data_IF_196210299417
#
_entry.id   IF_196210299417
#
_cell.length_a   1.000
_cell.length_b   1.000
_cell.length_c   1.000
_cell.angle_alpha   90.00
_cell.angle_beta   90.00
_cell.angle_gamma   90.00
#
_symmetry.space_group_name_H-M   'P 1'
#
loop_
_entity.id
_entity.type
_entity.pdbx_description
1 polymer ?
#
# COMPACT_ATOMS: atom_id res chain seq x y z
N UNK A 1 -35.68 -3.73 3.15
CA UNK A 1 -36.38 -4.96 2.91
C UNK A 1 -35.80 -5.88 3.79
N UNK A 2 -36.01 -7.25 4.49
CA UNK A 2 -35.89 -7.87 5.31
C UNK A 2 -34.75 -9.37 5.10
N UNK A 3 -33.56 -9.45 5.00
CA UNK A 3 -33.06 -10.31 4.65
C UNK A 3 -33.29 -11.70 5.06
N UNK A 4 -33.71 -11.74 6.01
CA UNK A 4 -34.49 -13.26 7.33
C UNK A 4 -35.26 -13.21 6.61
N UNK A 5 -36.10 -12.54 5.80
CA UNK A 5 -37.69 -12.85 5.37
C UNK A 5 -38.06 -13.03 3.79
N UNK A 6 -36.70 -12.89 3.13
CA UNK A 6 -36.94 -13.00 1.60
C UNK A 6 -35.88 -13.78 0.76
N UNK A 7 -36.59 -14.46 0.24
CA UNK A 7 -36.01 -15.80 -0.87
C UNK A 7 -35.52 -14.86 -1.95
N UNK A 8 -33.58 -15.14 -1.61
CA UNK A 8 -33.00 -14.64 -2.25
C UNK A 8 -31.72 -15.68 -3.21
N UNK A 9 -31.58 -15.19 -4.14
CA UNK A 9 -29.80 -15.65 -4.84
C UNK A 9 -29.23 -14.83 -4.80
N UNK A 10 -27.99 -14.90 -4.71
CA UNK A 10 -26.70 -13.99 -4.01
C UNK A 10 -25.64 -14.87 -4.68
N UNK A 11 -25.23 -14.31 -5.80
CA UNK A 11 -24.48 -14.42 -6.77
C UNK A 11 -22.97 -13.71 -6.91
N UNK A 12 -21.65 -14.03 -6.71
CA UNK A 12 -20.45 -13.32 -5.89
C UNK A 12 -19.72 -13.73 -6.98
N UNK A 13 -18.56 -13.03 -7.09
CA UNK A 13 -17.17 -13.19 -8.15
C UNK A 13 -16.24 -14.39 -7.04
N UNK A 14 -16.35 -15.11 -6.24
CA UNK A 14 -15.92 -15.92 -5.50
C UNK A 14 -15.31 -16.68 -6.20
N UNK A 15 -13.76 -16.32 -6.44
CA UNK A 15 -13.16 -17.86 -7.49
C UNK A 15 -12.68 -19.49 -6.33
N UNK A 16 -14.04 -20.31 -6.48
CA UNK A 16 -13.54 -21.15 -5.23
C UNK A 16 -12.84 -22.05 -5.15
N UNK A 17 -11.75 -22.15 -6.30
CA UNK A 17 -10.42 -22.80 -6.49
C UNK A 17 -9.44 -22.09 -5.56
N UNK A 18 -9.22 -20.86 -6.02
CA UNK A 18 -8.61 -19.80 -5.17
C UNK A 18 -9.01 -19.89 -3.87
N UNK A 19 -10.12 -19.73 -3.23
CA UNK A 19 -10.78 -19.60 -1.95
C UNK A 19 -10.26 -20.93 -1.36
N UNK A 20 -10.70 -22.15 -2.05
CA UNK A 20 -9.50 -23.58 -1.45
C UNK A 20 -8.35 -23.43 -1.04
N UNK A 21 -7.56 -22.59 -1.82
CA UNK A 21 -6.11 -22.71 -1.87
C UNK A 21 -6.06 -21.60 -1.22
N UNK A 22 -6.49 -20.85 -1.01
CA UNK A 22 -6.07 -19.80 0.17
C UNK A 22 -6.59 -20.32 1.78
N UNK A 23 -7.83 -20.79 1.77
CA UNK A 23 -7.83 -21.41 3.00
C UNK A 23 -6.79 -22.58 3.30
N UNK A 24 -6.47 -23.63 2.94
CA UNK A 24 -5.78 -24.03 2.85
C UNK A 24 -4.02 -23.89 3.63
N UNK A 25 -4.00 -22.74 2.89
CA UNK A 25 -2.75 -21.72 3.75
C UNK A 25 -2.83 -21.07 4.56
N UNK A 26 -4.01 -20.42 4.91
CA UNK A 26 -4.40 -19.77 6.45
C UNK A 26 -4.51 -20.79 7.63
N UNK A 27 -5.03 -22.33 7.21
CA UNK A 27 -4.80 -23.33 8.12
C UNK A 27 -3.38 -23.85 8.28
N UNK A 28 -2.28 -23.96 7.49
CA UNK A 28 -0.98 -24.53 7.40
C UNK A 28 -1.42 -25.96 6.87
N UNK A 29 -2.03 -26.27 5.71
CA UNK A 29 -1.91 -27.05 4.59
C UNK A 29 -0.91 -27.20 3.94
N UNK A 30 -0.59 -25.77 3.90
CA UNK A 30 0.30 -25.56 2.15
C UNK A 30 2.08 -25.14 3.24
N UNK A 31 1.79 -24.66 4.32
CA UNK A 31 2.73 -24.25 5.22
C UNK A 31 2.74 -24.41 6.56
N UNK A 32 3.58 -24.98 7.26
CA UNK A 32 4.03 -25.56 8.55
C UNK A 32 3.79 -24.19 9.43
N UNK A 33 2.91 -23.91 10.25
CA UNK A 33 3.22 -23.16 11.48
C UNK A 33 3.13 -23.58 12.42
N UNK A 34 3.94 -23.22 13.23
CA UNK A 34 4.51 -24.18 14.72
C UNK A 34 3.22 -23.66 15.52
N UNK A 35 3.28 -22.13 15.20
CA UNK A 35 2.00 -21.77 16.58
C UNK A 35 0.48 -22.01 16.02
N UNK A 36 -0.26 -22.21 17.04
CA UNK A 36 -1.44 -22.63 16.76
C UNK A 36 -2.34 -21.32 16.83
N UNK A 37 -1.93 -20.27 17.35
CA UNK A 37 -2.52 -19.16 17.73
C UNK A 37 -1.81 -18.31 16.75
N UNK A 38 -1.29 -18.35 15.94
CA UNK A 38 -0.96 -17.55 14.68
C UNK A 38 -2.14 -17.75 14.48
N UNK A 39 -2.85 -16.23 13.79
CA UNK A 39 -3.89 -15.82 12.87
C UNK A 39 -3.35 -15.09 11.15
N UNK A 40 -3.92 -15.53 10.10
CA UNK A 40 -3.48 -14.79 9.26
C UNK A 40 -4.91 -14.37 8.82
N UNK A 41 -5.16 -13.17 7.87
CA UNK A 41 -6.48 -12.98 7.28
C UNK A 41 -5.88 -12.01 5.52
N UNK A 42 -6.67 -12.20 4.78
CA UNK A 42 -6.26 -11.61 3.59
C UNK A 42 -7.61 -11.36 2.50
N UNK A 43 -7.27 -10.56 1.63
CA UNK A 43 -8.04 -10.30 0.48
C UNK A 43 -7.44 -10.08 -0.86
N UNK A 44 -8.06 -11.15 -1.82
CA UNK A 44 -7.49 -11.03 -3.19
C UNK A 44 -8.93 -10.34 -3.96
N UNK A 45 -8.62 -9.71 -4.59
CA UNK A 45 -9.45 -8.66 -5.46
C UNK A 45 -8.81 -8.11 -6.85
N UNK A 46 -9.61 -8.04 -8.06
CA UNK A 46 -9.36 -7.45 -9.36
C UNK A 46 -8.95 -5.63 -9.36
N UNK A 47 -7.72 -5.41 -9.66
CA UNK A 47 -7.25 -4.90 -9.44
C UNK A 47 -8.30 -3.58 -10.13
N UNK A 48 -8.70 -3.79 -11.52
CA UNK A 48 -9.57 -2.68 -12.22
C UNK A 48 -10.81 -2.16 -11.68
N UNK A 49 -11.11 -3.05 -11.04
CA UNK A 49 -12.79 -3.20 -10.91
C UNK A 49 -13.70 -3.95 -9.36
N UNK A 50 -12.31 -3.85 -8.49
CA UNK A 50 -12.84 -4.01 -7.09
C UNK A 50 -13.37 -5.35 -6.61
N UNK A 51 -13.87 -6.29 -7.61
CA UNK A 51 -14.24 -7.53 -7.60
C UNK A 51 -13.71 -8.46 -6.28
N UNK A 52 -14.13 -8.59 -5.21
CA UNK A 52 -12.97 -9.56 -4.41
C UNK A 52 -13.22 -11.24 -4.90
N UNK A 53 -12.44 -11.94 -5.16
CA UNK A 53 -12.46 -13.27 -5.75
C UNK A 53 -11.94 -14.11 -4.68
N UNK A 54 -11.51 -13.90 -3.58
CA UNK A 54 -11.21 -14.93 -2.75
C UNK A 54 -10.76 -14.20 -0.91
N UNK A 55 -10.88 -14.46 0.24
CA UNK A 55 -10.81 -14.19 1.45
C UNK A 55 -10.22 -15.18 2.25
N UNK A 56 -9.41 -14.66 2.86
CA UNK A 56 -8.94 -15.14 4.63
C UNK A 56 -9.54 -14.50 5.37
N UNK A 57 -10.58 -14.69 5.75
CA UNK A 57 -11.10 -14.62 6.82
C UNK A 57 -10.40 -14.67 8.52
N UNK A 58 -9.81 -15.96 8.59
CA UNK A 58 -8.90 -16.13 9.90
C UNK A 58 -8.41 -17.65 9.56
N UNK A 59 -7.07 -18.12 9.94
CA UNK A 59 -6.83 -19.31 10.77
C UNK A 59 -8.35 -20.30 11.32
N UNK A 60 -8.45 -21.58 10.54
CA UNK A 60 -9.66 -22.58 10.85
C UNK A 60 -10.68 -22.10 11.44
N UNK A 61 -11.11 -20.79 10.10
CA UNK A 61 -12.49 -20.32 9.78
C UNK A 61 -13.43 -20.86 10.18
N UNK A 62 -14.94 -20.34 11.00
CA UNK A 62 -16.19 -21.26 10.89
C UNK A 62 -16.98 -20.14 10.63
N UNK A 63 -18.62 -20.73 10.05
CA UNK A 63 -19.35 -19.97 10.21
C UNK A 63 -19.97 -19.29 11.15
N UNK A 64 -19.71 -17.83 11.18
CA UNK A 64 -19.67 -16.87 12.63
C UNK A 64 -19.07 -16.67 13.42
N UNK A 65 -17.77 -16.91 12.66
CA UNK A 65 -16.23 -16.34 13.56
C UNK A 65 -16.12 -14.83 12.67
N UNK A 66 -15.35 -13.95 13.57
CA UNK A 66 -15.41 -12.87 13.32
C UNK A 66 -14.66 -12.55 11.97
N UNK A 67 -14.58 -12.02 10.54
CA UNK A 67 -14.04 -11.86 9.73
C UNK A 67 -12.83 -11.18 9.64
N UNK A 68 -11.57 -11.81 10.06
CA UNK A 68 -10.41 -11.13 10.31
C UNK A 68 -9.73 -9.77 8.84
N UNK A 69 -10.24 -10.35 7.73
CA UNK A 69 -9.79 -9.39 6.63
C UNK A 69 -11.04 -8.28 6.70
N UNK A 70 -11.65 -8.00 7.67
CA UNK A 70 -12.32 -6.69 7.99
C UNK A 70 -11.71 -5.98 8.87
N UNK A 71 -10.67 -6.56 9.63
CA UNK A 71 -10.28 -5.65 11.01
C UNK A 71 -9.40 -5.49 10.93
N UNK A 72 -8.80 -4.30 11.59
CA UNK A 72 -8.08 -3.43 11.36
C UNK A 72 -6.61 -3.89 12.22
N UNK A 73 -5.90 -3.57 11.54
CA UNK A 73 -4.42 -3.74 12.39
C UNK A 73 -3.30 -2.63 11.77
N UNK A 74 -2.30 -2.84 13.02
CA UNK A 74 -1.34 -1.83 12.12
C UNK A 74 -0.79 -2.11 11.08
N UNK A 75 -0.35 -1.27 9.87
CA UNK A 75 0.08 -1.33 8.49
C UNK A 75 1.45 -1.72 8.58
N UNK A 76 2.11 -0.93 9.84
CA UNK A 76 3.53 -1.15 9.57
C UNK A 76 4.23 0.24 7.97
N UNK A 77 5.41 -0.37 7.56
CA UNK A 77 5.40 0.43 6.30
C UNK A 77 4.53 0.15 4.98
N UNK A 78 3.46 -1.05 5.03
CA UNK A 78 2.81 -1.24 3.75
C UNK A 78 2.18 0.52 3.68
N UNK A 79 1.68 1.11 4.41
CA UNK A 79 1.34 2.55 3.68
C UNK A 79 2.66 3.72 3.31
N UNK A 80 3.47 3.30 3.49
CA UNK A 80 4.69 4.27 3.17
C UNK A 80 4.57 5.03 1.38
N UNK A 81 4.04 3.88 0.68
CA UNK A 81 3.74 4.38 -0.46
C UNK A 81 2.66 5.41 -1.12
N UNK A 82 2.22 5.09 -0.36
CA UNK A 82 0.41 5.85 -0.61
C UNK A 82 1.08 7.27 0.88
N UNK A 83 1.02 6.89 1.75
CA UNK A 83 0.67 7.75 2.80
C UNK A 83 1.85 8.97 2.69
N UNK A 84 3.18 8.05 2.69
CA UNK A 84 4.34 9.34 3.10
C UNK A 84 4.57 9.99 1.08
N UNK A 85 4.92 8.63 0.52
CA UNK A 85 5.43 9.32 -0.58
C UNK A 85 4.91 9.52 -1.68
N UNK A 86 3.86 9.25 -1.68
CA UNK A 86 2.39 9.67 -2.83
C UNK A 86 1.71 10.77 -2.48
N UNK A 87 2.12 10.82 -1.51
CA UNK A 87 1.34 12.44 -0.95
C UNK A 87 2.17 13.63 -1.03
N UNK A 88 3.52 13.21 -0.89
CA UNK A 88 4.63 13.68 -1.45
C UNK A 88 4.73 14.46 -3.15
N UNK A 89 4.23 13.48 -4.00
CA UNK A 89 4.01 13.56 -5.20
C UNK A 89 2.57 14.47 -5.18
N UNK A 90 1.72 14.64 -4.73
CA UNK A 90 0.63 15.22 -4.61
C UNK A 90 1.15 16.54 -4.21
N UNK A 91 1.54 16.68 -2.56
CA UNK A 91 1.42 18.52 -2.32
C UNK A 91 2.77 18.92 -2.41
N UNK A 92 4.19 18.19 -2.18
CA UNK A 92 5.19 18.75 -2.43
C UNK A 92 5.45 18.86 -4.23
N UNK A 93 5.04 18.22 -4.98
CA UNK A 93 5.14 17.79 -6.15
C UNK A 93 6.62 17.67 -6.12
N UNK A 94 7.17 16.51 -5.14
CA UNK A 94 8.28 15.79 -5.70
C UNK A 94 8.72 15.04 -7.05
N UNK A 95 9.24 14.54 -7.57
CA UNK A 95 9.78 14.02 -8.52
C UNK A 95 10.17 12.84 -7.93
N UNK A 96 9.93 11.30 -9.05
CA UNK A 96 10.82 10.40 -7.98
C UNK A 96 11.57 9.92 -7.85
N UNK A 97 12.79 11.04 -8.49
CA UNK A 97 14.31 11.21 -8.07
C UNK A 97 14.77 12.20 -6.87
N UNK A 98 13.32 12.81 -6.04
CA UNK A 98 14.11 13.38 -5.20
C UNK A 98 14.87 13.00 -4.07
N UNK A 99 15.88 13.38 -3.36
CA UNK A 99 16.70 13.81 -2.59
C UNK A 99 16.29 13.68 -0.94
N UNK A 100 16.42 13.03 -0.32
CA UNK A 100 16.17 12.76 1.43
C UNK A 100 17.16 12.27 2.18
N UNK A 101 16.81 12.48 3.37
CA UNK A 101 18.30 12.44 4.34
C UNK A 101 17.82 11.25 5.23
N UNK A 102 18.65 10.25 5.59
CA UNK A 102 18.51 9.21 6.11
C UNK A 102 20.10 9.45 7.22
N UNK A 103 19.40 10.34 8.32
CA UNK A 103 19.89 10.82 9.57
C UNK A 103 19.55 10.62 10.79
N UNK A 104 20.06 11.14 12.01
CA UNK A 104 19.53 10.92 13.03
C UNK A 104 18.86 11.59 13.57
N UNK A 105 17.89 11.97 13.50
CA UNK A 105 16.79 12.99 13.39
C UNK A 105 15.32 13.04 14.82
N UNK A 106 15.28 14.27 15.66
CA UNK A 106 14.61 14.04 16.42
C UNK A 106 13.35 15.07 16.15
N UNK A 107 12.17 13.76 15.92
CA UNK A 107 11.01 14.39 15.62
C UNK A 107 9.84 15.39 17.26
N UNK A 108 9.42 16.66 16.51
CA UNK A 108 8.37 16.49 17.93
C UNK A 108 6.78 16.22 17.47
N UNK A 109 6.29 15.14 18.11
CA UNK A 109 4.98 14.71 18.33
C UNK A 109 4.00 16.12 18.54
N UNK A 110 3.10 16.08 18.20
CA UNK A 110 2.05 17.45 18.59
C UNK A 110 1.57 16.98 20.11
N UNK A 111 2.20 17.97 20.68
CA UNK A 111 1.94 17.39 22.34
C UNK A 111 2.44 17.41 23.10
N UNK A 112 4.06 17.53 22.95
CA UNK A 112 5.33 17.78 24.25
C UNK A 112 6.15 16.40 24.01
N UNK A 113 6.13 15.31 23.23
CA UNK A 113 7.11 14.36 23.48
C UNK A 113 7.79 14.57 22.12
N UNK A 114 9.45 14.55 22.18
CA UNK A 114 10.17 14.47 21.46
C UNK A 114 10.44 12.74 21.26
N UNK A 115 10.92 12.80 19.93
CA UNK A 115 10.68 11.13 19.78
C UNK A 115 11.94 11.19 18.65
N UNK A 116 12.92 10.07 18.70
CA UNK A 116 14.03 9.76 18.04
C UNK A 116 14.04 7.91 17.23
N UNK A 117 13.39 8.07 16.58
CA UNK A 117 13.37 6.66 15.64
C UNK A 117 14.42 6.56 15.45
N UNK A 118 14.83 5.16 15.07
CA UNK A 118 15.53 4.30 14.11
C UNK A 118 15.16 3.35 12.92
N UNK A 119 16.19 3.58 12.00
CA UNK A 119 16.03 2.38 10.96
C UNK A 119 15.55 1.30 11.83
N UNK A 120 15.14 0.18 10.75
CA UNK A 120 14.80 -1.41 11.01
C UNK A 120 16.09 -1.99 11.61
N UNK A 121 17.26 -1.71 11.33
CA UNK A 121 18.76 -2.53 11.31
C UNK A 121 18.99 -1.40 12.21
N UNK A 122 18.95 -0.04 12.52
CA UNK A 122 19.82 0.29 13.31
C UNK A 122 20.71 1.61 13.13
N UNK A 123 20.51 1.34 11.58
CA UNK A 123 21.62 2.43 11.24
C UNK A 123 21.20 3.69 10.54
N UNK A 124 22.35 4.17 9.76
CA UNK A 124 22.20 5.72 9.21
C UNK A 124 22.32 5.37 7.90
N UNK A 125 21.79 6.03 6.31
CA UNK A 125 22.57 5.76 5.54
C UNK A 125 22.46 7.04 4.61
N UNK A 126 22.31 7.86 4.84
CA UNK A 126 23.01 9.73 4.12
C UNK A 126 21.76 9.59 3.45
N UNK A 127 22.47 10.50 2.45
CA UNK A 127 21.25 10.85 1.52
C UNK A 127 21.15 9.91 0.33
N UNK A 128 19.93 9.85 -0.24
CA UNK A 128 19.52 9.06 -1.05
C UNK A 128 18.15 9.36 -2.19
N UNK A 129 17.81 9.04 -2.88
CA UNK A 129 16.39 9.38 -3.53
C UNK A 129 15.36 9.01 -3.00
N UNK A 130 14.25 9.36 -2.82
CA UNK A 130 12.45 8.70 -2.08
C UNK A 130 12.35 7.57 -2.80
N UNK A 131 12.90 7.16 -3.70
CA UNK A 131 12.54 5.67 -4.55
C UNK A 131 13.69 4.72 -4.00
N UNK A 132 14.54 4.86 -3.35
CA UNK A 132 15.69 4.47 -2.84
C UNK A 132 15.31 4.37 -1.57
N UNK A 133 15.03 5.25 -0.72
CA UNK A 133 14.36 4.95 0.37
C UNK A 133 13.46 4.48 0.96
N UNK A 134 11.67 4.15 -0.24
CA UNK A 134 11.18 3.39 -0.08
C UNK A 134 11.28 1.72 -0.57
N UNK A 135 12.13 1.78 -1.08
CA UNK A 135 12.28 0.44 -1.52
C UNK A 135 13.44 -0.17 -0.37
N UNK A 136 14.25 -0.05 0.31
CA UNK A 136 14.58 -0.28 1.46
C UNK A 136 13.98 0.19 2.89
N UNK A 137 12.82 0.89 3.03
CA UNK A 137 11.59 0.92 3.97
C UNK A 137 12.42 1.62 4.95
N UNK A 138 13.32 2.88 4.69
CA UNK A 138 14.10 3.54 5.82
C UNK A 138 12.26 4.43 6.46
N UNK A 139 13.26 4.58 8.08
CA UNK A 139 11.52 5.39 8.88
C UNK A 139 12.08 6.60 8.86
N UNK A 140 13.56 6.44 8.42
CA UNK A 140 13.68 8.73 8.78
C UNK A 140 12.94 9.09 7.29
N UNK A 141 13.49 8.64 6.36
CA UNK A 141 13.17 9.38 5.30
C UNK A 141 11.58 9.42 5.08
N UNK A 142 10.71 8.44 5.43
CA UNK A 142 9.45 8.10 5.66
C UNK A 142 8.83 9.12 6.41
N UNK A 143 9.11 9.71 7.63
CA UNK A 143 8.76 10.45 8.24
C UNK A 143 9.17 11.84 8.34
N UNK A 144 10.25 11.91 7.85
CA UNK A 144 10.54 13.37 7.37
C UNK A 144 9.67 13.86 6.01
N UNK A 145 9.27 13.29 5.55
CA UNK A 145 8.66 13.22 4.26
C UNK A 145 7.38 13.60 4.64
N UNK A 146 6.43 12.53 5.74
CA UNK A 146 5.51 12.96 5.71
C UNK A 146 5.05 14.42 6.64
N UNK A 147 6.41 14.70 7.82
CA UNK A 147 6.29 15.99 8.47
C UNK A 147 6.05 16.98 7.24
N UNK A 148 7.02 16.97 6.32
CA UNK A 148 6.69 17.94 4.66
C UNK A 148 5.56 18.26 4.37
N UNK A 149 4.61 16.66 4.39
CA UNK A 149 3.26 16.58 3.56
C UNK A 149 2.38 17.81 4.96
N UNK A 150 2.20 16.91 5.60
CA UNK A 150 1.97 17.43 6.82
C UNK A 150 1.78 19.37 6.98
N UNK A 151 2.72 19.58 6.75
CA UNK A 151 3.54 21.08 7.17
C UNK A 151 3.19 21.70 5.97
N UNK A 152 2.59 21.03 4.08
CA UNK A 152 2.37 21.64 2.97
C UNK A 152 0.51 21.63 2.87
N UNK A 153 0.01 20.16 3.56
CA UNK A 153 -1.30 20.07 3.31
C UNK A 153 -1.91 19.86 4.74
N UNK A 154 -3.41 20.59 4.73
CA UNK A 154 -3.91 19.98 6.43
C UNK A 154 -4.09 18.93 6.59
N UNK A 155 -4.07 18.25 8.09
CA UNK A 155 -3.91 17.00 8.46
C UNK A 155 -6.13 16.57 7.86
N UNK A 156 -6.92 17.35 7.61
CA UNK A 156 -8.51 16.67 6.95
C UNK A 156 -8.12 16.95 6.15
N UNK A 157 -7.26 17.72 4.58
CA UNK A 157 -6.99 16.73 3.20
C UNK A 157 -6.16 15.95 3.40
N UNK A 158 -5.70 15.58 4.35
CA UNK A 158 -4.70 13.91 4.55
C UNK A 158 -5.99 13.16 4.58
N UNK A 159 -6.39 13.36 5.82
CA UNK A 159 -7.76 12.52 6.08
C UNK A 159 -8.54 12.20 4.58
N UNK A 160 -9.37 13.38 4.58
CA UNK A 160 -10.23 13.19 3.14
C UNK A 160 -9.09 12.08 2.01
N UNK A 161 -8.16 12.67 1.68
CA UNK A 161 -7.24 11.63 0.71
C UNK A 161 -7.10 10.30 1.12
N UNK A 162 -6.79 9.77 2.57
CA UNK A 162 -7.21 8.41 3.09
C UNK A 162 -8.71 7.50 2.12
N UNK A 163 -9.66 8.91 2.70
CA UNK A 163 -11.16 7.90 2.92
C UNK A 163 -11.17 8.24 1.35
N UNK A 164 -11.00 8.84 0.48
CA UNK A 164 -11.05 8.46 -1.00
C UNK A 164 -10.27 7.00 -1.25
N UNK A 165 -9.11 6.73 -0.76
CA UNK A 165 -9.34 5.32 -0.96
C UNK A 165 -9.70 3.92 -0.31
N UNK A 166 -11.24 4.53 0.38
CA UNK A 166 -12.12 3.34 1.19
C UNK A 166 -11.15 3.06 2.36
N UNK A 167 -10.07 3.71 2.92
CA UNK A 167 -9.47 3.77 3.98
C UNK A 167 -10.67 4.71 5.65
N UNK A 168 -11.42 3.69 6.46
CA UNK A 168 -11.65 4.14 7.47
C UNK A 168 -10.89 5.23 8.37
N UNK A 169 -11.07 6.53 7.95
CA UNK A 169 -10.73 7.75 9.36
C UNK A 169 -11.55 8.19 10.13
N UNK A 170 -12.53 7.65 10.37
CA UNK A 170 -13.32 7.83 11.56
C UNK A 170 -12.84 7.99 12.89
N UNK A 171 -11.81 7.85 13.48
CA UNK A 171 -11.20 7.70 14.34
C UNK A 171 -10.10 8.90 14.40
N UNK A 172 -9.34 9.24 13.15
CA UNK A 172 -8.57 10.24 13.07
C UNK A 172 -9.25 11.80 12.33
N UNK A 173 -10.13 12.06 12.10
CA UNK A 173 -11.38 12.85 12.20
C UNK A 173 -11.98 13.18 13.54
N UNK A 174 -11.55 12.60 14.16
CA UNK A 174 -11.94 13.22 15.91
C UNK A 174 -10.28 13.72 16.76
N UNK A 175 -9.49 12.80 16.66
CA UNK A 175 -8.30 12.49 17.20
C UNK A 175 -6.97 13.32 16.25
N UNK A 176 -7.14 13.49 15.26
CA UNK A 176 -5.88 13.91 14.21
C UNK A 176 -5.45 12.84 13.94
N UNK A 177 -4.26 13.34 12.95
CA UNK A 177 -2.97 12.60 12.74
C UNK A 177 -1.69 12.51 13.00
N UNK A 178 -1.32 11.57 13.50
CA UNK A 178 0.32 11.90 14.12
C UNK A 178 1.04 11.41 13.13
N UNK A 179 2.74 11.98 13.73
CA UNK A 179 3.61 11.69 12.79
C UNK A 179 4.07 9.81 13.17
N UNK A 180 4.12 9.46 13.91
CA UNK A 180 4.34 7.80 13.58
C UNK A 180 3.58 7.16 12.55
N UNK A 181 2.40 7.29 12.23
CA UNK A 181 1.79 7.10 10.58
C UNK A 181 2.38 6.95 9.87
N UNK A 182 3.50 7.82 9.68
CA UNK A 182 4.58 7.58 8.33
C UNK A 182 5.23 5.66 8.12
N UNK A 183 5.54 5.21 9.66
CA UNK A 183 6.06 3.80 9.96
C UNK A 183 4.63 2.83 10.42
N UNK A 184 3.64 3.34 10.09
CA UNK A 184 2.42 2.47 10.28
C UNK A 184 1.77 2.09 12.02
N UNK A 185 2.40 3.18 12.49
CA UNK A 185 1.93 3.51 14.14
C UNK A 185 0.68 3.72 14.29
N UNK A 186 -0.43 3.62 13.81
CA UNK A 186 -2.12 4.22 13.47
C UNK A 186 -2.81 3.24 14.68
N UNK A 187 -3.18 4.29 15.45
CA UNK A 187 -3.98 4.43 16.45
C UNK A 187 -5.15 3.10 16.22
N UNK A 188 -5.55 2.54 15.03
CA UNK A 188 -6.67 2.21 14.59
C UNK A 188 -6.18 0.79 13.67
N UNK A 189 -5.47 1.14 12.86
CA UNK A 189 -4.78 0.62 11.65
C UNK A 189 -5.89 0.63 10.27
N UNK A 190 -5.69 -0.84 9.58
CA UNK A 190 -5.88 -0.74 8.36
C UNK A 190 -6.54 -2.16 8.17
N UNK A 191 -7.41 -2.44 7.47
CA UNK A 191 -7.45 -3.82 7.15
C UNK A 191 -7.17 -4.50 5.62
N UNK A 192 -7.07 -5.37 5.71
CA UNK A 192 -6.75 -6.56 4.63
C UNK A 192 -7.50 -5.94 3.01
N UNK A 193 -8.71 -5.83 3.33
CA UNK A 193 -9.59 -5.45 2.26
C UNK A 193 -9.62 -4.06 1.81
N UNK A 194 -9.31 -3.11 2.87
CA UNK A 194 -8.90 -1.75 2.96
C UNK A 194 -7.71 -1.38 2.04
N UNK A 195 -6.51 -2.27 2.52
CA UNK A 195 -5.29 -1.98 2.39
C UNK A 195 -5.09 -3.17 0.93
N UNK A 196 -5.84 -3.66 0.18
CA UNK A 196 -5.85 -4.61 -1.44
C UNK A 196 -6.73 -3.37 -1.60
N UNK A 197 -7.75 -2.48 -1.76
CA UNK A 197 -8.65 -1.11 -2.16
C UNK A 197 -7.70 -0.28 -2.74
N UNK A 198 -7.15 0.24 -1.60
CA UNK A 198 -6.07 1.67 -1.88
C UNK A 198 -4.58 0.99 -2.96
N UNK A 199 -4.50 -0.42 -2.65
CA UNK A 199 -3.40 -0.37 -4.00
C UNK A 199 -3.72 -0.85 -5.17
N UNK A 200 -5.19 -1.11 -5.17
CA UNK A 200 -5.51 -1.37 -6.69
C UNK A 200 -6.12 -0.18 -7.12
N UNK A 201 -6.31 1.00 -6.71
CA UNK A 201 -6.26 2.33 -6.72
C UNK A 201 -4.80 3.27 -7.49
N UNK A 202 -3.79 2.42 -6.71
CA UNK A 202 -2.18 2.83 -7.14
C UNK A 202 -2.70 2.42 -8.85
N UNK A 203 -2.76 1.10 -8.85
CA UNK A 203 -2.41 0.57 -9.71
C UNK A 203 -3.65 0.56 -11.20
N UNK A 204 -4.43 1.37 -10.89
CA UNK A 204 -5.91 1.52 -11.62
C UNK A 204 -6.02 3.02 -11.67
N UNK A 205 -4.83 3.68 -12.10
CA UNK A 205 -4.28 4.97 -12.66
C UNK A 205 -5.45 6.16 -11.82
N UNK A 206 -5.44 5.35 -10.24
CA UNK A 206 -6.07 6.29 -9.36
C UNK A 206 -7.35 5.87 -9.07
N UNK A 207 -8.10 5.95 -10.00
CA UNK A 207 -9.41 5.57 -9.90
C UNK A 207 -9.77 4.23 -9.19
N UNK A 208 -10.46 4.55 -7.56
CA UNK A 208 -11.16 4.06 -6.47
C UNK A 208 -12.29 3.76 -6.49
N UNK A 209 -12.53 2.40 -6.79
CA UNK A 209 -13.70 1.18 -6.85
C UNK A 209 -13.98 0.46 -5.47
N UNK A 210 -14.90 0.38 -5.12
CA UNK A 210 -15.47 -0.05 -4.00
C UNK A 210 -14.92 -1.75 -3.84
N UNK A 211 -13.96 -2.19 -3.18
CA UNK A 211 -13.95 -3.74 -2.86
C UNK A 211 -15.04 -4.85 -2.19
N UNK A 212 -15.65 -5.47 -3.53
CA UNK A 212 -16.90 -5.95 -2.83
C UNK A 212 -16.81 -7.54 -3.40
N UNK A 213 -17.59 -8.32 -3.03
CA UNK A 213 -17.89 -9.70 -3.49
C UNK A 213 -18.50 -10.30 -4.10
N UNK A 214 -20.48 -9.10 -4.01
CA UNK A 214 -21.33 -9.28 -4.50
C UNK A 214 -21.66 -8.89 -6.09
N UNK A 215 -21.84 -9.92 -7.64
CA UNK A 215 -22.26 -8.97 -8.23
C UNK A 215 -23.76 -9.02 -8.97
N UNK A 216 -24.77 -9.79 -8.79
CA UNK A 216 -26.34 -9.27 -8.39
C UNK A 216 -27.21 -10.46 -7.51
N UNK A 217 -28.31 -9.79 -7.03
CA UNK A 217 -29.03 -10.46 -6.00
C UNK A 217 -30.21 -10.24 -7.04
N UNK A 218 -31.12 -11.90 -6.99
CA UNK A 218 -32.31 -12.28 -7.64
C UNK A 218 -33.12 -12.42 -6.26
N UNK A 219 -34.04 -11.53 -6.46
CA UNK A 219 -35.36 -11.69 -5.37
C UNK A 219 -36.15 -12.53 -6.08
N UNK A 220 -36.21 -13.59 -5.39
CA UNK A 220 -36.79 -14.62 -6.22
C UNK A 220 -38.63 -14.15 -5.78
N UNK A 221 -38.90 -14.40 -4.43
CA UNK A 221 -40.64 -13.72 -4.81
C UNK A 221 -41.24 -12.64 -5.08
N UNK A 222 -40.23 -11.79 -5.70
CA UNK A 222 -40.26 -10.80 -6.73
C UNK A 222 -40.07 -10.40 -7.94
N UNK A 223 -39.61 -11.50 -8.49
CA UNK A 223 -38.88 -11.61 -9.75
C UNK A 223 -38.05 -10.07 -9.72
N UNK A 224 -37.41 -10.14 -9.17
CA UNK A 224 -36.14 -8.59 -8.96
C UNK A 224 -34.63 -9.22 -8.97
N UNK A 225 -34.36 -8.14 -9.80
CA UNK A 225 -32.88 -8.42 -9.78
C UNK A 225 -32.18 -7.22 -9.35
N UNK A 226 -30.91 -7.03 -8.54
CA UNK A 226 -30.63 -6.11 -7.93
C UNK A 226 -29.42 -6.08 -8.22
N UNK A 227 -28.44 -5.25 -8.82
CA UNK A 227 -27.50 -5.22 -9.93
C UNK A 227 -26.42 -4.68 -9.35
N UNK A 228 -25.47 -5.33 -7.72
CA UNK A 228 -24.62 -4.55 -6.86
C UNK A 228 -23.08 -4.02 -7.43
N UNK A 229 -22.75 -4.73 -8.16
CA UNK A 229 -21.38 -4.37 -9.20
C UNK A 229 -21.53 -3.54 -10.15
N UNK A 230 -22.88 -3.04 -10.48
CA UNK A 230 -22.78 -1.93 -11.55
C UNK A 230 -23.20 -0.82 -10.67
N UNK A 231 -23.55 -0.85 -9.93
CA UNK A 231 -24.02 0.18 -9.09
C UNK A 231 -22.81 0.74 -8.25
N UNK A 232 -21.64 -0.26 -7.46
CA UNK A 232 -20.47 0.45 -7.39
C UNK A 232 -19.72 0.46 -8.46
N UNK A 233 -19.50 0.44 -9.83
CA UNK A 233 -18.72 0.39 -10.81
C UNK A 233 -19.29 2.20 -11.44
N UNK A 234 -20.66 2.36 -11.04
CA UNK A 234 -21.18 3.74 -11.56
C UNK A 234 -20.65 4.86 -10.64
N UNK A 235 -20.07 4.61 -9.53
CA UNK A 235 -19.72 5.41 -8.11
C UNK A 235 -17.89 5.34 -7.87
N UNK A 236 -17.68 4.81 -8.92
CA UNK A 236 -16.04 4.84 -9.19
C UNK A 236 -15.91 6.53 -8.47
N UNK A 237 -14.27 6.50 -8.09
CA UNK A 237 -14.09 8.00 -8.06
C UNK A 237 -12.46 8.20 -8.16
N UNK A 238 -12.06 9.30 -8.95
CA UNK A 238 -10.83 9.58 -8.77
C UNK A 238 -10.14 10.38 -7.60
N UNK A 239 -9.62 8.96 -6.94
CA UNK A 239 -9.11 9.41 -5.64
C UNK A 239 -7.43 9.90 -5.61
N UNK A 240 -6.74 9.42 -6.64
CA UNK A 240 -5.42 9.80 -6.91
C UNK A 240 -5.16 10.44 -7.51
N UNK A 241 -4.68 11.93 -8.11
CA UNK A 241 -4.53 11.76 -9.87
C UNK A 241 -3.72 10.81 -10.63
N UNK A 242 -3.82 10.89 -11.70
CA UNK A 242 -3.29 9.63 -12.48
C UNK A 242 -1.79 10.13 -12.42
N UNK A 243 -1.16 11.39 -12.86
CA UNK A 243 0.17 11.42 -12.23
C UNK A 243 0.79 10.71 -11.37
N UNK A 244 0.01 10.58 -9.82
CA UNK A 244 0.40 10.57 -8.51
C UNK A 244 0.45 8.91 -8.71
N UNK A 245 -0.34 8.56 -9.24
CA UNK A 245 -0.69 6.96 -9.15
C UNK A 245 0.62 6.13 -9.71
N UNK A 246 0.50 6.69 -11.42
CA UNK A 246 1.73 6.52 -12.16
C UNK A 246 2.96 6.96 -11.34
N UNK A 247 3.30 7.33 -10.70
CA UNK A 247 4.58 7.53 -10.04
C UNK A 247 4.90 6.63 -9.27
N UNK A 248 4.09 6.81 -8.03
CA UNK A 248 3.68 5.50 -7.32
C UNK A 248 4.36 4.19 -7.76
N UNK A 249 3.22 3.72 -8.64
CA UNK A 249 3.38 2.63 -9.19
C UNK A 249 4.72 2.23 -10.00
N UNK A 250 5.69 3.10 -10.58
CA UNK A 250 6.69 2.84 -11.36
C UNK A 250 7.89 2.78 -10.41
N UNK A 251 7.86 3.74 -9.50
CA UNK A 251 8.28 3.66 -8.01
C UNK A 251 8.86 2.14 -7.50
N UNK A 252 6.98 1.33 -7.32
CA UNK A 252 6.76 0.09 -7.06
C UNK A 252 7.23 -0.97 -7.52
N UNK A 253 7.07 -0.92 -8.50
CA UNK A 253 7.52 -1.88 -10.16
C UNK A 253 8.79 -1.88 -9.64
N UNK A 254 9.77 -0.83 -10.30
CA UNK A 254 11.34 -1.03 -10.23
C UNK A 254 11.60 -1.68 -8.71
N UNK A 255 10.98 -1.50 -7.49
CA UNK A 255 10.97 -2.09 -6.62
C UNK A 255 10.90 -4.12 -6.08
N UNK A 256 10.01 -4.15 -6.71
CA UNK A 256 9.39 -5.48 -7.18
C UNK A 256 11.09 -6.43 -7.56
N UNK A 257 10.89 -5.62 -8.61
CA UNK A 257 11.86 -6.49 -9.63
C UNK A 257 13.37 -7.05 -8.86
N UNK A 258 13.49 -6.05 -7.40
CA UNK A 258 15.16 -6.57 -6.56
C UNK A 258 14.83 -7.92 -6.51
N UNK A 259 13.96 -8.88 -6.18
CA UNK A 259 14.05 -10.31 -5.82
C UNK A 259 14.85 -10.51 -4.39
N UNK A 260 14.35 -9.20 -3.62
CA UNK A 260 15.50 -9.66 -2.37
C UNK A 260 14.38 -9.94 -1.44
N UNK A 261 14.89 -10.85 -0.25
CA UNK A 261 14.05 -10.63 0.78
C UNK A 261 12.61 -11.53 0.37
N UNK A 262 11.81 -10.93 1.31
CA UNK A 262 10.16 -11.50 1.09
C UNK A 262 9.70 -11.40 -0.57
N UNK A 263 10.25 -10.28 -1.30
CA UNK A 263 9.85 -10.13 -2.81
C UNK A 263 10.44 -11.27 -3.46
N UNK A 264 11.52 -11.88 -2.98
CA UNK A 264 11.84 -12.91 -3.64
C UNK A 264 10.87 -14.22 -4.11
N UNK A 265 9.51 -13.85 -3.22
CA UNK A 265 8.43 -14.69 -3.83
C UNK A 265 7.54 -13.93 -4.91
N UNK A 266 7.97 -13.31 -5.22
CA UNK A 266 7.11 -12.37 -6.53
C UNK A 266 7.80 -12.69 -7.81
N UNK A 267 9.31 -13.23 -7.87
CA UNK A 267 10.04 -12.98 -9.09
C UNK A 267 9.59 -14.15 -10.33
N UNK A 268 8.86 -14.87 -10.03
CA UNK A 268 8.34 -15.40 -11.42
C UNK A 268 6.92 -14.61 -11.82
N UNK A 269 6.48 -13.61 -11.18
CA UNK A 269 5.01 -12.80 -11.37
C UNK A 269 5.53 -11.32 -12.59
N UNK A 270 4.76 -11.00 -13.54
CA UNK A 270 5.37 -10.03 -14.53
C UNK A 270 4.43 -8.92 -13.33
N UNK A 271 5.12 -7.52 -13.66
CA UNK A 271 4.52 -6.59 -13.57
C UNK A 271 4.04 -6.19 -12.00
N UNK A 272 4.03 -6.41 -11.19
CA UNK A 272 4.42 -6.80 -9.99
C UNK A 272 4.67 -5.43 -8.75
N UNK A 273 4.15 -4.90 -8.49
CA UNK A 273 4.42 -3.82 -7.36
C UNK A 273 3.99 -4.60 -6.36
N UNK A 274 4.71 -4.30 -4.88
CA UNK A 274 4.53 -4.69 -3.77
C UNK A 274 5.13 -3.84 -2.84
N UNK A 275 4.40 -3.80 -1.28
CA UNK A 275 5.23 -3.67 -0.27
C UNK A 275 4.68 -4.44 1.02
N UNK A 276 6.09 -4.78 1.47
CA UNK A 276 6.09 -5.12 2.81
C UNK A 276 5.53 -4.47 4.31
N UNK A 277 4.98 -4.92 5.51
CA UNK A 277 4.71 -4.17 6.44
C UNK A 277 5.44 -4.74 7.49
N UNK A 278 5.53 -4.03 8.65
CA UNK A 278 5.73 -4.56 9.43
C UNK A 278 5.38 -3.67 11.08
N UNK A 279 4.92 -3.89 12.05
CA UNK A 279 4.42 -3.12 13.32
C UNK A 279 5.23 -4.08 14.65
N UNK A 280 5.73 -3.51 15.56
CA UNK A 280 6.50 -3.90 16.55
C UNK A 280 5.26 -3.34 18.12
N UNK A 281 5.76 -4.88 19.11
CA UNK A 281 5.46 -4.69 20.50
C UNK A 281 6.20 -3.32 20.77
N UNK A 282 5.92 -2.70 22.18
CA UNK A 282 6.05 -1.83 23.29
C UNK A 282 7.66 -2.15 23.48
N UNK A 283 8.01 -3.64 22.71
CA UNK A 283 9.42 -4.27 23.54
C UNK A 283 9.89 -4.58 22.40
N UNK A 284 9.71 -3.72 21.14
CA UNK A 284 10.24 -4.40 20.15
C UNK A 284 9.93 -5.15 19.14
N UNK A 285 9.31 -6.56 19.74
CA UNK A 285 9.22 -7.97 18.98
C UNK A 285 7.86 -7.56 18.21
N UNK A 286 8.83 -7.84 16.74
CA UNK A 286 7.38 -8.05 15.84
C UNK A 286 6.29 -9.05 16.46
N UNK A 287 5.29 -7.90 15.55
CA UNK A 287 3.62 -7.80 16.25
C UNK A 287 2.89 -8.44 14.59
N UNK A 288 2.51 -7.39 14.11
CA UNK A 288 1.82 -7.70 12.86
C UNK A 288 2.88 -7.98 11.60
N UNK A 289 2.57 -8.36 10.72
CA UNK A 289 3.69 -8.71 9.08
C UNK A 289 1.99 -8.37 8.25
N UNK A 290 3.00 -7.62 6.94
CA UNK A 290 1.92 -7.61 6.20
C UNK A 290 2.94 -7.84 4.55
N UNK A 291 2.23 -8.20 3.14
CA UNK A 291 2.76 -8.55 2.10
C UNK A 291 1.06 -8.00 1.41
N UNK A 292 1.46 -6.77 0.56
CA UNK A 292 0.69 -6.29 -0.38
C UNK A 292 0.74 -5.94 -1.48
N UNK A 293 0.29 -6.51 -2.45
CA UNK A 293 1.09 -6.36 -4.11
C UNK A 293 -0.22 -6.65 -4.72
N UNK A 294 0.43 -5.97 -6.36
CA UNK A 294 -0.62 -5.73 -6.88
C UNK A 294 0.11 -5.94 -8.48
N UNK A 295 -0.63 -6.80 -9.67
CA UNK A 295 -0.85 -6.69 -11.02
C UNK A 295 -1.53 -5.91 -11.65
N UNK A 296 -1.54 -5.82 -12.90
CA UNK A 296 -2.71 -5.32 -13.93
C UNK A 296 -4.24 -5.80 -13.73
N UNK A 297 -4.14 -7.15 -13.32
CA UNK A 297 -5.20 -8.01 -13.22
C UNK A 297 -5.58 -8.68 -11.45
N UNK A 298 -5.00 -8.21 -10.76
CA UNK A 298 -4.80 -8.67 -9.20
C UNK A 298 -4.07 -7.85 -8.71
N UNK A 299 -5.25 -7.87 -7.30
CA UNK A 299 -4.65 -6.97 -5.93
C UNK A 299 -4.77 -7.89 -4.55
N UNK A 300 -3.67 -8.77 -4.53
CA UNK A 300 -3.68 -9.13 -3.07
C UNK A 300 -3.23 -8.61 -1.96
N UNK A 301 -3.75 -8.78 -0.47
CA UNK A 301 -3.25 -8.25 0.54
C UNK A 301 -3.47 -9.08 1.52
N UNK A 302 -2.08 -9.48 2.17
CA UNK A 302 -2.03 -10.85 3.46
C UNK A 302 -1.70 -10.16 5.02
N UNK A 303 -1.88 -10.12 6.20
CA UNK A 303 -1.95 -9.57 7.21
C UNK A 303 -1.64 -11.04 8.24
N UNK A 304 -0.60 -11.35 8.95
CA UNK A 304 -0.33 -12.00 9.76
C UNK A 304 0.22 -11.87 11.22
N UNK A 305 -0.85 -12.30 12.02
CA UNK A 305 -0.40 -11.81 13.53
C UNK A 305 -0.78 -12.71 14.38
N UNK A 306 -0.63 -12.08 16.10
CA UNK A 306 -1.16 -12.79 16.98
C UNK A 306 -2.54 -11.97 17.63
N UNK A 307 -3.20 -12.38 18.43
CA UNK A 307 -4.07 -11.65 19.28
C UNK A 307 -3.83 -11.03 20.64
N UNK A 308 -3.92 -9.85 20.57
CA UNK A 308 -3.75 -9.81 22.06
C UNK A 308 -3.24 -10.26 23.35
N UNK A 309 -3.75 -11.33 23.57
CA UNK A 309 -3.88 -12.20 24.61
C UNK A 309 -2.39 -13.49 24.47
N UNK A 310 -2.34 -13.66 23.23
CA UNK A 310 -1.14 -14.40 23.14
C UNK A 310 0.68 -13.72 22.78
N UNK A 311 0.23 -11.71 22.37
CA UNK A 311 1.10 -11.07 22.55
C UNK A 311 1.28 -10.75 23.80
N UNK A 312 0.33 -10.56 25.22
CA UNK A 312 0.44 -10.30 25.79
C UNK A 312 1.84 -11.92 27.06
N UNK A 313 1.52 -12.67 26.40
CA UNK A 313 1.70 -13.86 27.05
C UNK A 313 3.77 -14.03 25.93
N UNK A 314 4.04 -13.19 25.05
CA UNK A 314 4.91 -13.05 24.77
C UNK A 314 5.35 -13.33 23.40
N UNK A 315 4.29 -14.06 22.21
CA UNK A 315 4.83 -14.07 21.39
C UNK A 315 4.92 -13.50 20.02
N UNK A 316 5.31 -13.90 18.88
CA UNK A 316 5.57 -12.87 18.23
C UNK A 316 6.00 -13.39 16.80
N UNK A 317 5.99 -12.45 15.88
CA UNK A 317 5.98 -12.68 14.63
C UNK A 317 7.06 -13.21 14.05
N UNK A 318 8.10 -12.87 14.52
CA UNK A 318 9.53 -12.73 13.93
C UNK A 318 9.94 -13.94 13.08
N UNK A 319 9.61 -15.15 13.26
CA UNK A 319 10.09 -16.11 12.54
C UNK A 319 8.77 -16.27 11.47
N UNK A 320 7.96 -15.61 11.00
CA UNK A 320 6.98 -15.81 10.02
C UNK A 320 7.08 -14.86 9.05
N UNK A 321 8.17 -14.23 9.20
CA UNK A 321 8.34 -13.00 8.00
C UNK A 321 8.34 -13.37 6.42
N UNK A 322 8.76 -14.23 6.20
CA UNK A 322 8.31 -14.71 4.83
C UNK A 322 6.87 -15.01 4.48
N UNK A 323 6.23 -15.21 5.56
CA UNK A 323 4.89 -16.16 4.78
C UNK A 323 4.23 -15.45 4.57
N UNK A 324 3.84 -14.12 4.53
CA UNK A 324 3.13 -13.29 3.91
C UNK A 324 3.08 -12.90 2.42
N UNK A 325 4.64 -12.89 2.06
CA UNK A 325 5.29 -12.86 0.90
C UNK A 325 4.76 -14.19 0.12
N UNK A 326 4.87 -15.21 0.92
CA UNK A 326 5.03 -16.46 0.25
C UNK A 326 3.67 -16.68 -0.31
N UNK A 327 2.76 -16.36 0.28
CA UNK A 327 1.10 -16.60 0.56
C UNK A 327 1.08 -15.58 -0.69
N UNK A 328 1.08 -14.46 -0.47
CA UNK A 328 0.84 -13.13 -2.18
C UNK A 328 1.41 -13.74 -2.85
N UNK A 329 2.81 -14.41 -3.10
CA UNK A 329 3.19 -15.09 -4.49
C UNK A 329 2.30 -16.09 -5.14
N UNK A 330 2.27 -17.44 -4.22
CA UNK A 330 1.33 -18.30 -4.28
C UNK A 330 0.14 -18.06 -5.08
N UNK A 331 -0.34 -16.58 -4.55
CA UNK A 331 -2.51 -17.10 -4.75
C UNK A 331 -1.92 -16.25 -6.17
N UNK A 332 -1.49 -15.02 -6.51
CA UNK A 332 -0.81 -14.25 -7.85
C UNK A 332 -0.49 -15.14 -8.80
N UNK A 333 0.73 -16.07 -8.64
CA UNK A 333 1.52 -16.74 -9.76
C UNK A 333 0.12 -17.92 -9.72
N UNK A 334 -0.93 -18.84 -9.09
CA UNK A 334 -1.93 -19.12 -9.60
C UNK A 334 -3.35 -18.73 -10.02
N UNK A 335 -3.44 -17.27 -10.07
CA UNK A 335 -4.12 -16.43 -10.84
C UNK A 335 -3.66 -15.84 -12.48
N UNK A 336 -2.17 -15.50 -12.01
CA UNK A 336 -1.50 -15.14 -13.64
C UNK A 336 -1.82 -16.55 -14.46
N UNK A 337 -1.34 -17.53 -13.98
CA UNK A 337 -1.68 -19.01 -14.87
C UNK A 337 -2.90 -19.66 -15.31
N UNK A 338 -4.02 -18.94 -14.19
CA UNK A 338 -5.43 -19.46 -14.76
C UNK A 338 -5.98 -18.04 -15.64
N UNK A 339 -5.33 -16.43 -15.61
CA UNK A 339 -6.08 -15.87 -16.07
C UNK A 339 -6.06 -16.23 -17.56
N UNK A 340 -6.99 -16.04 -18.28
CA UNK A 340 -6.60 -16.03 -20.31
C UNK A 340 -6.86 -14.70 -20.73
N UNK A 341 -7.05 -13.39 -20.26
CA UNK A 341 -7.39 -12.38 -20.99
C UNK A 341 -6.66 -11.38 -19.86
N UNK A 342 -5.12 -11.54 -20.18
CA UNK A 342 -4.39 -10.34 -18.96
C UNK A 342 -4.24 -9.41 -19.69
N UNK A 343 -4.62 -8.27 -18.45
CA UNK A 343 -4.41 -6.89 -18.60
C UNK A 343 -3.45 -5.83 -18.59
N UNK A 344 -3.20 -4.86 -19.12
CA UNK A 344 -2.07 -3.94 -19.42
C UNK A 344 -2.47 -2.91 -18.04
N UNK A 345 -1.05 -2.40 -17.26
CA UNK A 345 -1.43 -0.84 -16.38
C UNK A 345 -2.07 -0.12 -17.44
N UNK A 346 -2.54 0.84 -16.84
CA UNK A 346 -3.12 2.30 -17.70
C UNK A 346 -1.64 3.20 -18.33
N UNK A 347 -1.89 3.71 -19.31
CA UNK A 347 -0.48 3.99 -20.63
C UNK A 347 0.00 5.26 -19.23
N UNK A 348 1.46 5.71 -19.81
CA UNK A 348 1.95 6.70 -18.80
C UNK A 348 0.60 7.87 -18.64
N UNK A 349 0.69 9.10 -18.20
CA UNK A 349 -0.26 10.30 -18.37
C UNK A 349 0.65 11.28 -18.91
N UNK A 350 -0.26 11.88 -19.73
CA UNK A 350 0.57 13.16 -20.81
C UNK A 350 1.26 14.44 -19.66
N UNK A 351 0.29 14.25 -18.09
CA UNK A 351 1.02 15.14 -17.01
C UNK A 351 2.53 14.96 -16.59
N UNK A 352 2.94 13.71 -17.00
CA UNK A 352 4.28 13.15 -16.48
C UNK A 352 5.35 12.72 -17.58
N UNK A 353 6.49 13.16 -17.59
CA UNK A 353 7.52 12.91 -18.40
C UNK A 353 8.89 12.12 -17.48
N UNK A 354 9.44 11.90 -18.17
CA UNK A 354 11.10 11.34 -17.49
C UNK A 354 12.05 12.31 -17.80
N UNK A 355 13.00 12.72 -16.65
CA UNK A 355 13.39 13.92 -16.74
C UNK A 355 14.99 13.31 -16.38
N UNK A 356 16.00 14.40 -16.29
CA UNK A 356 17.36 13.97 -15.63
C UNK A 356 17.37 15.36 -14.78
N UNK A 357 18.02 14.92 -13.34
CA UNK A 357 18.15 16.22 -12.43
C UNK A 357 19.10 15.67 -11.84
N UNK A 358 19.71 17.02 -11.31
CA UNK A 358 21.35 16.65 -10.92
C UNK A 358 20.72 16.27 -9.03
N UNK A 359 21.85 15.06 -8.42
CA UNK A 359 21.42 14.36 -7.05
C UNK A 359 21.44 15.73 -5.88
N UNK A 360 20.03 15.31 -5.10
CA UNK A 360 20.94 15.97 -3.88
C UNK A 360 20.56 17.73 -3.79
N UNK A 361 19.97 18.40 -5.85
CA UNK A 361 19.75 19.78 -5.41
C UNK A 361 18.11 20.33 -5.96
N UNK A 362 17.65 20.99 -4.98
CA UNK A 362 16.44 21.35 -5.08
C UNK A 362 16.12 23.25 -4.49
N UNK A 363 15.52 23.65 -5.32
CA UNK A 363 14.89 23.62 -6.75
C UNK A 363 15.86 22.48 -7.65
N UNK A 364 14.98 21.72 -8.66
CA UNK A 364 15.91 20.30 -9.18
C UNK A 364 16.56 21.57 -10.55
N UNK A 365 17.76 20.71 -10.58
CA UNK A 365 18.20 21.72 -12.16
C UNK A 365 18.85 20.55 -12.90
N UNK A 366 18.42 20.71 -14.60
CA UNK A 366 18.78 20.03 -15.78
C UNK A 366 20.78 19.63 -15.38
N UNK A 367 21.50 18.36 -15.47
CA UNK A 367 23.03 18.13 -15.91
C UNK A 367 23.25 19.05 -16.78
N UNK A 368 24.26 19.91 -16.50
CA UNK A 368 25.04 20.04 -17.85
C UNK A 368 26.02 19.04 -18.10
N UNK A 369 27.18 19.48 -19.31
CA UNK A 369 28.08 18.59 -20.11
C UNK A 369 29.20 18.84 -18.98
N UNK A 370 29.16 19.46 -17.61
CA UNK A 370 30.07 19.52 -17.07
C UNK A 370 29.58 18.45 -15.40
N UNK A 371 28.27 17.88 -15.36
CA UNK A 371 28.04 17.28 -14.35
C UNK A 371 28.94 15.70 -14.35
N UNK A 372 28.78 15.35 -13.89
CA UNK A 372 29.43 13.82 -13.44
C UNK A 372 28.51 12.87 -13.59
N UNK A 373 28.55 11.74 -14.19
CA UNK A 373 27.42 10.84 -14.45
C UNK A 373 26.78 10.32 -13.18
N UNK A 374 27.47 9.96 -12.06
CA UNK A 374 27.29 9.33 -10.69
C UNK A 374 26.49 10.36 -10.03
N UNK A 375 26.49 11.89 -10.18
CA UNK A 375 25.62 12.77 -9.87
C UNK A 375 24.21 12.97 -10.58
N UNK A 376 23.77 12.62 -11.80
CA UNK A 376 22.72 12.21 -12.63
C UNK A 376 22.01 11.58 -12.42
N UNK A 377 20.45 11.81 -12.10
CA UNK A 377 19.52 11.08 -11.68
C UNK A 377 18.20 11.08 -12.32
N UNK A 378 17.66 9.87 -13.24
CA UNK A 378 16.42 10.01 -14.45
C UNK A 378 15.61 9.53 -13.56
N UNK A 379 14.55 10.38 -13.34
CA UNK A 379 13.26 10.01 -13.05
C UNK A 379 12.00 10.52 -13.66
N UNK A 380 11.15 9.86 -12.58
CA UNK A 380 9.43 10.61 -13.41
C UNK A 380 9.43 11.91 -12.55
N UNK A 381 8.38 13.32 -13.55
CA UNK A 381 8.24 14.20 -12.65
C UNK A 381 7.05 14.78 -13.62
N UNK A 382 6.24 15.35 -12.60
CA UNK A 382 4.74 16.34 -13.45
C UNK A 382 5.39 17.10 -13.95
N UNK A 383 5.37 17.14 -15.14
CA UNK A 383 5.31 18.56 -16.65
C UNK A 383 5.25 19.56 -16.22
N UNK A 384 4.15 20.06 -15.72
CA UNK A 384 3.74 21.32 -15.28
C UNK A 384 4.63 22.29 -13.82
N UNK A 385 5.19 21.00 -13.49
CA UNK A 385 5.90 21.53 -12.03
C UNK A 385 7.57 21.76 -12.18
N UNK A 386 7.71 21.00 -12.99
CA UNK A 386 9.55 20.74 -13.02
C UNK A 386 10.08 21.82 -14.00
N UNK A 387 9.58 22.28 -15.32
CA UNK A 387 10.18 23.13 -16.35
C UNK A 387 9.54 24.55 -16.16
N UNK A 388 9.41 25.14 -15.11
CA UNK A 388 9.05 26.50 -14.80
C UNK A 388 9.99 27.14 -13.67
N UNK A 389 10.94 26.60 -13.35
CA UNK A 389 12.05 27.28 -13.15
C UNK A 389 13.10 28.02 -14.36
N UNK A 390 12.90 29.50 -14.08
CA UNK A 390 14.27 29.81 -15.28
C UNK A 390 15.63 29.57 -14.52
N UNK A 391 16.24 29.55 -15.75
CA UNK A 391 18.03 29.19 -15.11
C UNK A 391 18.67 30.13 -14.93
N UNK A 392 18.46 30.01 -13.67
CA UNK A 392 19.79 31.12 -12.51
C UNK A 392 20.47 32.04 -13.10
N UNK A 393 19.98 33.40 -13.13
CA UNK A 393 21.01 34.38 -13.78
C UNK A 393 22.77 34.32 -13.21
N UNK A 394 23.70 34.16 -13.49
CA UNK A 394 24.65 34.31 -13.37
C UNK A 394 25.02 35.42 -12.53
N UNK A 395 25.06 35.53 -11.45
CA UNK A 395 24.98 36.81 -10.59
C UNK A 395 26.93 36.80 -10.92
N UNK A 396 27.30 37.39 -12.11
CA UNK A 396 28.48 38.48 -12.23
C UNK A 396 28.65 38.88 -10.98
N UNK A 397 29.24 38.59 -10.16
CA UNK A 397 30.22 39.26 -9.32
C UNK A 397 30.95 40.11 -9.92
N UNK A 398 31.14 41.77 -10.07
CA UNK A 398 32.06 42.34 -10.25
C UNK A 398 32.80 42.87 -9.64
#
# INVERSE_FOLDING_TARGET
MNPAETQMNIYTYCNQDLQRMATQMANGETYDYTDEDLQMAGSVQSTQDGRIVAVIGGRNYKSGDLNKATVKQQPGSSMKPILDYGLAYKYLDWCTGHTVEDKETTFNSHGSNSWTPKNWDGSFHGSMTISEALVNSWNIPAISTFEQVLDSASEDAVIEDMKSLGIDMSYEEENGIQLPYAIGGWAKGVSPVELAGAYATVANNGIYIESHTINYVEIVDKNETVNVDQDIQDNATQSLGEDVSFMIRETMLSYSSSGSGSYAYLSGIDNVGAKTGTSNTESGASKDLWMTAYTPDYTCSVWMGFESQALKEGKNTSRYRAYPGKVVGDLLEYLEDNTTEKKSYPDQPDSVEQIQIVAGVYPYQSPSSSTPASSVITCWAKKEKVLHQPPLKQQLII
#
